data_IF_297634250277
#
_entry.id   IF_297634250277
#
_cell.length_a   1.000
_cell.length_b   1.000
_cell.length_c   1.000
_cell.angle_alpha   90.00
_cell.angle_beta   90.00
_cell.angle_gamma   90.00
#
_symmetry.space_group_name_H-M   'P 1'
#
loop_
_entity.id
_entity.type
_entity.pdbx_description
1 polymer ?
#
# COMPACT_ATOMS: atom_id res chain seq x y z
N UNK A 1 -4.30 8.06 -0.45
CA UNK A 1 -4.71 8.10 0.90
C UNK A 1 -3.70 8.79 1.61
N UNK A 2 -3.75 9.66 3.04
CA UNK A 2 -2.90 10.30 3.80
C UNK A 2 -2.42 9.44 4.65
N UNK A 3 -1.10 9.75 5.75
CA UNK A 3 -1.06 9.01 6.68
C UNK A 3 -2.01 8.86 7.76
N UNK A 4 -2.62 9.94 7.81
CA UNK A 4 -3.63 10.22 9.17
C UNK A 4 -4.74 9.28 8.74
N UNK A 5 -5.18 9.04 7.27
CA UNK A 5 -6.09 8.11 6.74
C UNK A 5 -6.02 6.93 7.03
N UNK A 6 -4.60 6.26 6.75
CA UNK A 6 -4.52 5.23 6.99
C UNK A 6 -4.35 4.57 8.65
N UNK A 7 -4.03 5.32 9.32
CA UNK A 7 -4.28 5.03 10.86
C UNK A 7 -5.08 4.92 11.50
N UNK A 8 -6.03 6.05 10.92
CA UNK A 8 -7.39 5.70 11.32
C UNK A 8 -8.35 4.45 11.18
N UNK A 9 -7.93 4.27 9.84
CA UNK A 9 -8.21 3.17 8.98
C UNK A 9 -8.34 1.75 9.62
N UNK A 10 -6.94 1.78 9.65
CA UNK A 10 -6.10 0.43 10.58
C UNK A 10 -6.64 0.36 12.00
N UNK A 11 -6.58 1.37 12.52
CA UNK A 11 -7.07 1.51 14.24
C UNK A 11 -8.46 1.06 14.14
N UNK A 12 -9.52 1.62 13.12
CA UNK A 12 -10.81 1.20 13.24
C UNK A 12 -11.22 -0.27 13.02
N UNK A 13 -10.15 -0.93 11.97
CA UNK A 13 -9.99 -2.47 11.45
C UNK A 13 -9.95 -3.11 12.70
N UNK A 14 -8.99 -2.72 13.55
CA UNK A 14 -8.62 -3.35 14.94
C UNK A 14 -9.26 -2.82 16.35
N UNK A 15 -10.37 -2.23 15.94
CA UNK A 15 -11.49 -2.02 16.87
C UNK A 15 -11.00 -1.60 17.86
N UNK A 16 -9.88 -0.48 17.57
CA UNK A 16 -9.08 0.11 18.94
C UNK A 16 -9.63 1.57 19.11
N UNK A 17 -9.48 2.17 20.22
CA UNK A 17 -9.83 3.81 20.54
C UNK A 17 -8.87 4.30 20.15
N UNK A 18 -8.93 5.78 19.81
CA UNK A 18 -7.93 6.78 20.10
C UNK A 18 -7.21 6.67 21.46
N UNK A 19 -8.04 6.59 22.96
CA UNK A 19 -7.61 6.64 24.22
C UNK A 19 -6.85 5.38 24.17
N UNK A 20 -7.37 4.18 23.32
CA UNK A 20 -6.31 2.87 24.00
C UNK A 20 -5.42 2.82 22.91
N UNK A 21 -5.14 3.37 21.55
CA UNK A 21 -3.80 3.43 20.88
C UNK A 21 -2.59 4.51 21.43
N UNK A 22 -3.49 5.10 22.19
CA UNK A 22 -2.68 6.43 22.88
C UNK A 22 -1.69 5.88 24.10
N UNK A 23 -2.34 4.93 24.77
CA UNK A 23 -1.71 3.79 25.82
C UNK A 23 -1.21 2.92 25.82
N UNK A 24 -1.42 2.02 24.36
CA UNK A 24 -0.47 1.16 23.76
C UNK A 24 0.69 1.78 23.44
N UNK A 25 1.32 3.26 22.77
CA UNK A 25 2.03 3.87 22.00
C UNK A 25 2.98 4.78 23.28
N UNK A 26 2.34 5.05 24.54
CA UNK A 26 2.98 5.90 25.16
C UNK A 26 2.92 7.30 24.83
N UNK A 27 1.93 8.11 24.73
CA UNK A 27 1.85 9.24 24.07
C UNK A 27 0.68 9.48 24.60
N UNK A 28 0.20 10.91 24.63
CA UNK A 28 -0.89 11.69 25.09
C UNK A 28 -2.39 12.01 23.86
N UNK A 29 -3.45 10.98 24.56
CA UNK A 29 -4.65 11.07 23.28
C UNK A 29 -4.65 11.68 21.97
N UNK A 30 -4.36 13.16 22.49
CA UNK A 30 -4.40 14.40 21.94
C UNK A 30 -3.29 14.24 20.66
N UNK A 31 -2.44 13.77 20.65
CA UNK A 31 -1.45 13.33 19.72
C UNK A 31 -2.55 12.38 18.38
N UNK A 32 -3.14 11.16 18.71
CA UNK A 32 -3.57 10.71 18.08
C UNK A 32 -4.50 10.98 17.00
N UNK A 33 -5.70 11.72 17.73
CA UNK A 33 -6.21 13.00 17.02
C UNK A 33 -5.55 13.62 16.02
N UNK A 34 -4.54 14.25 16.48
CA UNK A 34 -3.65 15.25 15.26
C UNK A 34 -3.61 14.39 14.38
N UNK A 35 -2.57 13.42 14.54
CA UNK A 35 -2.10 12.42 13.31
C UNK A 35 -3.27 12.38 12.77
N UNK A 36 -4.37 11.62 12.72
CA UNK A 36 -5.26 11.29 12.02
C UNK A 36 -6.27 12.10 11.44
N UNK A 37 -5.81 13.74 11.96
CA UNK A 37 -6.49 15.04 11.35
C UNK A 37 -5.64 15.70 10.11
N UNK A 38 -4.17 14.86 10.42
CA UNK A 38 -3.15 15.58 9.53
C UNK A 38 -2.92 16.48 9.82
N UNK A 39 -2.54 16.76 11.35
CA UNK A 39 -2.71 18.63 11.49
C UNK A 39 -1.02 18.02 12.07
N UNK A 40 -0.37 17.03 12.32
CA UNK A 40 0.93 16.62 12.72
C UNK A 40 1.56 15.94 12.27
N UNK A 41 2.39 15.51 11.87
CA UNK A 41 3.14 13.88 11.48
C UNK A 41 4.06 13.54 12.92
N UNK A 42 3.82 11.95 12.86
CA UNK A 42 4.68 11.35 14.19
C UNK A 42 6.34 11.17 13.42
N UNK A 43 7.05 11.20 14.78
CA UNK A 43 8.48 10.62 14.34
C UNK A 43 8.51 9.51 14.07
N UNK A 44 9.34 8.72 13.36
CA UNK A 44 9.87 7.35 13.10
C UNK A 44 9.59 6.42 14.01
N UNK A 45 10.06 7.06 15.16
CA UNK A 45 10.05 6.09 16.57
C UNK A 45 8.17 5.68 16.96
N UNK A 46 7.76 7.11 16.78
CA UNK A 46 6.36 7.09 17.14
C UNK A 46 5.37 5.89 15.73
N UNK A 47 5.62 6.30 14.77
CA UNK A 47 5.48 5.66 13.67
C UNK A 47 5.42 4.11 13.46
N UNK A 48 6.63 3.57 13.78
CA UNK A 48 6.87 2.20 14.57
C UNK A 48 6.16 1.91 15.44
N UNK A 49 6.00 2.44 16.81
CA UNK A 49 5.07 2.18 17.58
C UNK A 49 3.75 2.18 17.30
N UNK A 50 3.17 2.76 16.44
CA UNK A 50 1.60 2.65 15.95
C UNK A 50 1.60 1.62 15.05
N UNK A 51 2.61 1.50 14.28
CA UNK A 51 2.58 -0.03 13.30
C UNK A 51 2.12 -1.00 13.81
N UNK A 52 3.34 -1.21 15.09
CA UNK A 52 3.68 -2.57 15.92
C UNK A 52 2.39 -2.98 16.41
N UNK A 53 1.64 -1.45 17.65
CA UNK A 53 0.55 -1.78 18.17
C UNK A 53 -0.57 -1.90 17.28
N UNK A 54 -0.83 -1.76 15.79
CA UNK A 54 -1.74 -1.95 15.33
C UNK A 54 -1.66 -3.00 14.19
N UNK A 55 -0.41 -3.92 14.54
CA UNK A 55 0.21 -4.85 13.55
C UNK A 55 -0.30 -5.21 12.33
N UNK A 56 0.45 -3.62 12.16
CA UNK A 56 0.80 -3.09 9.86
C UNK A 56 2.11 -3.01 10.36
N UNK A 57 2.52 -2.61 8.71
CA UNK A 57 3.81 -2.28 8.22
C UNK A 57 4.07 -0.82 8.58
N UNK A 58 5.16 -0.27 8.92
CA UNK A 58 5.32 1.33 8.58
C UNK A 58 4.83 1.43 7.10
N UNK A 59 4.64 0.77 5.98
CA UNK A 59 4.42 0.94 4.51
C UNK A 59 3.01 1.19 4.40
N UNK A 60 2.26 0.73 5.29
CA UNK A 60 0.85 0.48 5.31
C UNK A 60 0.25 1.58 5.92
N UNK A 61 0.75 2.45 6.63
CA UNK A 61 0.48 3.48 7.48
C UNK A 61 0.85 4.75 6.38
N UNK A 62 2.13 4.88 5.56
CA UNK A 62 2.38 5.36 4.21
C UNK A 62 2.02 5.34 3.29
N UNK A 63 1.63 4.42 2.32
CA UNK A 63 1.30 4.24 1.38
C UNK A 63 -0.01 3.47 1.43
N UNK A 64 -0.35 2.79 2.44
CA UNK A 64 -1.89 2.03 2.12
C UNK A 64 -1.52 0.60 2.23
N UNK A 65 -2.98 -0.28 1.77
CA UNK A 65 -2.69 -1.30 1.24
C UNK A 65 -1.95 -1.37 0.12
N UNK A 66 -0.87 -3.04 0.39
CA UNK A 66 -0.10 -2.96 -1.79
C UNK A 66 -1.25 -3.15 -2.16
N UNK A 67 -2.64 -3.76 -2.25
CA UNK A 67 -3.72 -3.15 -3.30
C UNK A 67 -4.13 -2.51 -3.35
N UNK A 68 -3.53 -0.98 -2.86
CA UNK A 68 -4.29 0.14 -3.07
C UNK A 68 -3.18 0.57 -3.93
N UNK A 69 -1.78 0.29 -3.78
CA UNK A 69 -0.81 0.89 -4.14
C UNK A 69 -0.73 0.39 -5.81
N UNK A 70 -0.51 -0.87 -5.78
CA UNK A 70 -0.68 -1.69 -7.33
C UNK A 70 -2.02 -1.49 -7.96
N UNK A 71 -3.19 -1.51 -7.48
CA UNK A 71 -4.02 -0.52 -8.54
C UNK A 71 -4.44 0.54 -8.80
N UNK A 72 -3.58 1.43 -8.46
CA UNK A 72 -3.66 3.06 -8.55
C UNK A 72 -2.39 2.86 -9.70
N UNK A 73 -1.82 2.08 -10.21
CA UNK A 73 -0.32 2.45 -10.90
C UNK A 73 -1.36 1.93 -12.30
N UNK A 74 -2.17 1.18 -12.61
CA UNK A 74 -2.39 0.07 -13.77
C UNK A 74 -3.64 0.38 -14.48
N UNK A 75 -3.60 1.38 -14.96
CA UNK A 75 -5.12 2.39 -15.46
C UNK A 75 -6.27 1.64 -15.82
N UNK A 76 -5.80 0.39 -16.43
CA UNK A 76 -6.48 -0.34 -17.57
C UNK A 76 -7.01 -1.59 -16.71
N UNK A 77 -8.47 -1.56 -16.55
CA UNK A 77 -9.26 -2.23 -15.92
C UNK A 77 -9.01 -4.21 -15.83
N UNK A 78 -9.05 -3.93 -17.78
CA UNK A 78 -9.07 -5.08 -18.06
C UNK A 78 -7.43 -5.78 -17.79
N UNK A 79 -6.42 -5.46 -18.04
CA UNK A 79 -5.35 -5.61 -17.49
C UNK A 79 -5.10 -5.76 -16.02
N UNK A 80 -5.91 -5.11 -15.16
CA UNK A 80 -5.52 -5.44 -14.06
C UNK A 80 -5.93 -6.69 -13.82
N UNK A 81 -7.49 -7.05 -13.69
CA UNK A 81 -7.84 -7.99 -14.30
C UNK A 81 -7.25 -9.36 -14.66
N UNK A 82 -6.62 -9.36 -15.29
CA UNK A 82 -5.50 -10.34 -16.10
C UNK A 82 -4.46 -10.78 -14.96
N UNK A 83 -4.18 -9.41 -14.70
CA UNK A 83 -2.40 -9.71 -13.42
C UNK A 83 -3.25 -10.18 -12.36
N UNK A 84 -4.02 -10.03 -12.22
CA UNK A 84 -5.10 -10.87 -10.44
C UNK A 84 -5.17 -12.21 -11.11
N UNK A 85 -5.41 -12.38 -12.19
CA UNK A 85 -5.64 -13.92 -12.64
C UNK A 85 -4.62 -14.51 -12.72
N UNK A 86 -3.24 -14.16 -13.61
CA UNK A 86 -2.19 -14.49 -13.55
C UNK A 86 -1.57 -15.46 -12.32
N UNK A 87 -1.29 -14.30 -11.21
CA UNK A 87 -0.38 -15.10 -9.98
C UNK A 87 -1.07 -16.28 -9.62
N UNK A 88 -1.93 -16.78 -10.03
CA UNK A 88 -2.63 -17.67 -9.62
C UNK A 88 -2.40 -18.97 -10.25
N UNK A 89 -1.38 -19.05 -11.19
CA UNK A 89 -1.18 -19.67 -12.17
C UNK A 89 -0.10 -20.65 -11.87
N UNK A 90 0.38 -21.75 -12.41
CA UNK A 90 1.79 -22.12 -12.33
C UNK A 90 2.94 -21.60 -12.52
N UNK A 91 4.07 -21.77 -12.23
CA UNK A 91 5.13 -20.99 -12.53
C UNK A 91 5.64 -20.87 -13.79
N UNK A 92 6.10 -22.44 -14.44
CA UNK A 92 6.02 -22.12 -15.78
C UNK A 92 5.23 -21.13 -16.68
N UNK A 93 3.82 -21.00 -16.61
CA UNK A 93 2.80 -20.32 -17.12
C UNK A 93 2.99 -19.03 -17.32
N UNK A 94 3.01 -18.22 -15.46
CA UNK A 94 3.67 -16.93 -15.22
C UNK A 94 4.87 -16.91 -16.17
N UNK A 95 6.13 -17.37 -16.26
CA UNK A 95 6.99 -17.13 -17.23
C UNK A 95 6.83 -16.43 -18.52
N UNK A 96 6.12 -18.17 -19.39
CA UNK A 96 5.49 -17.96 -20.37
C UNK A 96 4.73 -16.42 -20.59
N UNK A 97 3.79 -16.14 -19.72
CA UNK A 97 3.02 -14.87 -20.05
C UNK A 97 4.15 -13.56 -19.74
N UNK A 98 5.12 -13.64 -18.73
CA UNK A 98 6.45 -12.79 -18.91
C UNK A 98 7.23 -12.28 -20.13
N UNK A 99 7.62 -13.84 -20.24
CA UNK A 99 8.22 -13.79 -21.95
C UNK A 99 7.27 -13.00 -23.14
N UNK A 100 6.50 -13.12 -23.01
CA UNK A 100 5.45 -12.54 -24.25
C UNK A 100 5.23 -11.13 -24.09
N UNK A 101 5.20 -10.95 -22.65
CA UNK A 101 4.91 -9.39 -22.84
C UNK A 101 5.89 -8.50 -22.88
N UNK A 102 7.34 -8.91 -22.21
CA UNK A 102 8.35 -8.33 -22.56
C UNK A 102 8.77 -8.43 -24.54
N UNK A 103 8.78 -9.47 -24.99
CA UNK A 103 8.74 -9.35 -26.76
C UNK A 103 7.69 -8.67 -26.91
N UNK A 104 6.78 -8.01 -26.95
CA UNK A 104 5.94 -7.26 -27.35
C UNK A 104 6.51 -5.39 -26.91
N UNK A 105 7.13 -5.63 -25.79
CA UNK A 105 7.15 -4.07 -25.07
C UNK A 105 8.36 -3.94 -25.90
N UNK A 106 9.63 -5.09 -26.04
CA UNK A 106 10.59 -4.47 -27.18
C UNK A 106 10.46 -4.45 -28.63
N UNK A 107 9.65 -5.27 -29.05
CA UNK A 107 9.08 -4.54 -30.74
C UNK A 107 8.27 -3.08 -30.67
N UNK A 108 7.87 -2.88 -29.45
CA UNK A 108 7.08 -1.34 -29.66
C UNK A 108 8.21 -0.34 -29.02
N UNK A 109 9.20 -0.43 -28.45
CA UNK A 109 10.42 0.16 -28.43
C UNK A 109 11.36 0.30 -29.07
N UNK A 110 11.54 -0.78 -30.17
CA UNK A 110 12.63 -0.50 -31.61
C UNK A 110 11.54 0.51 -32.54
N UNK A 111 10.03 0.00 -32.82
CA UNK A 111 8.83 0.61 -33.55
C UNK A 111 9.75 2.33 -33.27
N UNK A 112 9.67 2.87 -31.94
CA UNK A 112 9.94 3.92 -31.93
C UNK A 112 10.86 4.79 -31.83
N UNK A 113 12.23 3.79 -32.16
CA UNK A 113 13.24 4.43 -32.30
C UNK A 113 13.66 4.71 -33.70
N UNK A 114 13.12 4.04 -34.57
CA UNK A 114 13.17 4.16 -36.13
C UNK A 114 11.79 4.53 -36.62
N UNK A 115 10.92 5.27 -35.69
CA UNK A 115 10.45 6.40 -36.48
C UNK A 115 10.94 8.06 -36.02
#
# INVERSE_FOLDING_TARGET
MSFGDNLKKARIERNISQGDLAKLIEVHATHISRYERNLTAPTIEVAKRIADALNVTTDYLIYGSSEQIINDKIKDDELLQLFNKIQFLKPEEINSVKTMLKAFVFQKDIQKQLS
#
